data_IF_966864493931
#
_entry.id   IF_966864493931
#
_cell.length_a   1.000
_cell.length_b   1.000
_cell.length_c   1.000
_cell.angle_alpha   90.00
_cell.angle_beta   90.00
_cell.angle_gamma   90.00
#
_symmetry.space_group_name_H-M   'P 1'
#
loop_
_entity.id
_entity.type
_entity.pdbx_description
1 polymer ?
#
# COMPACT_ATOMS: atom_id res chain seq x y z
N UNK A 1 -3.54 -3.59 12.24
CA UNK A 1 -4.35 -4.34 11.15
C UNK A 1 -3.16 -5.71 10.31
N UNK A 2 -3.27 -6.76 10.88
CA UNK A 2 -2.26 -7.64 10.68
C UNK A 2 -2.78 -8.95 9.84
N UNK A 3 -1.90 -9.51 9.08
CA UNK A 3 -2.52 -10.83 8.16
C UNK A 3 -2.77 -11.71 9.24
N UNK A 4 -3.47 -13.02 8.73
CA UNK A 4 -3.76 -14.23 9.31
C UNK A 4 -2.13 -14.71 8.62
N UNK A 5 -1.13 -15.33 9.95
CA UNK A 5 0.02 -16.27 9.80
C UNK A 5 -0.27 -17.89 9.59
N UNK A 6 0.74 -18.38 9.05
CA UNK A 6 1.01 -19.62 8.57
C UNK A 6 0.67 -20.02 7.01
N UNK A 7 1.13 -21.28 6.72
CA UNK A 7 1.08 -21.74 5.32
C UNK A 7 0.16 -22.49 4.58
N UNK A 8 -0.70 -22.99 5.83
CA UNK A 8 -1.85 -23.86 5.38
C UNK A 8 -3.18 -22.72 5.57
N UNK A 9 -3.32 -21.45 5.39
CA UNK A 9 -4.41 -20.92 5.31
C UNK A 9 -5.66 -21.35 4.43
N UNK A 10 -6.95 -21.38 5.04
CA UNK A 10 -8.37 -21.41 4.28
C UNK A 10 -8.08 -20.23 3.46
N UNK A 11 -9.64 -20.62 2.48
CA UNK A 11 -9.80 -19.50 1.35
C UNK A 11 -10.10 -18.22 2.17
N UNK A 12 -10.83 -18.37 2.91
CA UNK A 12 -11.72 -16.84 3.75
C UNK A 12 -10.10 -16.23 4.10
N UNK A 13 -9.06 -16.95 4.68
CA UNK A 13 -7.96 -15.79 5.81
C UNK A 13 -7.00 -15.24 4.39
N UNK A 14 -6.75 -16.69 3.17
CA UNK A 14 -6.03 -15.75 1.81
C UNK A 14 -7.25 -14.71 1.17
N UNK A 15 -8.11 -14.57 1.33
CA UNK A 15 -9.13 -13.33 1.01
C UNK A 15 -8.65 -12.19 1.31
N UNK A 16 -8.92 -12.59 2.64
CA UNK A 16 -8.34 -11.49 3.75
C UNK A 16 -7.22 -11.05 3.19
N UNK A 17 -6.00 -11.65 3.53
CA UNK A 17 -4.59 -11.26 3.85
C UNK A 17 -4.70 -10.61 2.26
N UNK A 18 -4.99 -11.26 0.99
CA UNK A 18 -4.67 -10.33 -0.52
C UNK A 18 -5.60 -8.64 0.01
N UNK A 19 -6.97 -8.74 0.66
CA UNK A 19 -7.58 -7.52 0.60
C UNK A 19 -6.73 -6.50 1.44
N UNK A 20 -6.22 -7.12 2.72
CA UNK A 20 -5.27 -6.23 3.48
C UNK A 20 -4.40 -6.21 2.48
N UNK A 21 -3.40 -7.02 1.65
CA UNK A 21 -2.44 -6.32 1.09
C UNK A 21 -2.21 -5.12 0.09
N UNK A 22 -3.76 -5.21 -0.46
CA UNK A 22 -4.34 -4.51 -1.89
C UNK A 22 -4.51 -2.99 -0.78
N UNK A 23 -5.06 -3.05 0.41
CA UNK A 23 -5.26 -1.84 0.68
C UNK A 23 -4.26 -0.90 1.30
N UNK A 24 -3.09 -1.89 1.63
CA UNK A 24 -1.91 -0.99 1.94
C UNK A 24 -0.87 -0.96 1.16
N UNK A 25 -1.49 -1.30 0.03
CA UNK A 25 -1.04 -0.83 -1.48
C UNK A 25 -0.94 1.04 -1.79
N UNK A 26 -2.24 1.53 -1.69
CA UNK A 26 -2.55 2.77 -1.36
C UNK A 26 -1.58 3.84 -1.17
N UNK A 27 -0.83 3.11 0.35
CA UNK A 27 -0.10 4.08 1.67
C UNK A 27 1.53 3.59 0.76
N UNK A 28 1.86 2.38 0.24
CA UNK A 28 2.57 1.99 -0.19
C UNK A 28 3.31 3.04 -1.65
N UNK A 29 1.94 3.31 -2.31
CA UNK A 29 1.84 4.25 -3.66
C UNK A 29 2.15 5.55 -3.16
N UNK A 30 1.81 6.07 -1.95
CA UNK A 30 1.91 7.56 -1.58
C UNK A 30 2.99 7.86 -1.50
N UNK A 31 3.49 6.93 -0.38
CA UNK A 31 4.78 7.05 0.47
C UNK A 31 6.12 6.81 -0.52
N UNK A 32 6.05 5.95 -1.82
CA UNK A 32 6.80 5.64 -2.74
C UNK A 32 6.64 6.51 -3.59
N UNK A 33 5.91 6.96 -4.30
CA UNK A 33 5.77 8.65 -5.07
C UNK A 33 6.11 9.44 -4.54
N UNK A 34 5.87 9.96 -3.21
CA UNK A 34 6.71 10.77 -2.18
C UNK A 34 8.01 10.98 -2.44
N UNK A 35 8.09 9.74 -2.17
CA UNK A 35 9.91 9.77 -1.55
C UNK A 35 10.92 9.67 -3.01
N UNK A 36 10.25 9.16 -3.88
CA UNK A 36 10.58 8.94 -5.31
C UNK A 36 10.35 10.45 -6.20
N UNK A 37 10.19 11.53 -5.80
CA UNK A 37 9.82 12.66 -6.32
C UNK A 37 10.82 13.83 -5.58
N UNK A 38 10.38 13.68 -4.16
CA UNK A 38 10.95 14.82 -3.09
C UNK A 38 12.33 14.37 -2.59
N UNK A 39 13.11 15.16 -3.30
CA UNK A 39 14.82 14.66 -3.05
C UNK A 39 14.97 14.95 -1.49
N UNK A 40 14.68 15.77 -0.65
CA UNK A 40 14.49 15.76 1.07
C UNK A 40 14.60 14.19 1.27
N UNK A 41 13.90 13.45 1.04
CA UNK A 41 13.58 11.43 1.43
C UNK A 41 14.46 10.67 0.78
N UNK A 42 15.19 11.11 -0.27
CA UNK A 42 16.50 10.51 -0.79
C UNK A 42 17.65 9.95 -0.26
N UNK A 43 17.60 10.87 0.90
CA UNK A 43 18.52 10.87 2.24
C UNK A 43 18.01 10.63 3.70
N UNK A 44 18.63 9.86 4.79
CA UNK A 44 18.16 10.77 6.08
C UNK A 44 18.33 12.03 6.29
N UNK A 45 16.71 12.68 6.99
CA UNK A 45 16.76 13.89 6.91
C UNK A 45 17.32 14.67 8.54
N UNK A 46 18.76 14.90 7.96
CA UNK A 46 19.42 15.88 9.24
C UNK A 46 18.29 17.24 9.51
N UNK A 47 17.54 17.03 10.61
CA UNK A 47 16.72 17.68 11.23
C UNK A 47 15.96 17.36 12.85
N UNK A 48 15.20 18.65 13.17
CA UNK A 48 14.78 17.86 14.71
C UNK A 48 13.56 17.05 14.61
N UNK A 49 13.16 16.49 15.58
CA UNK A 49 11.90 15.67 15.20
C UNK A 49 10.48 16.63 14.82
N UNK A 50 10.56 17.79 15.08
CA UNK A 50 9.70 18.78 14.79
C UNK A 50 9.61 19.21 13.48
N UNK A 51 11.22 19.78 12.81
CA UNK A 51 11.22 19.84 11.93
C UNK A 51 10.82 18.64 10.65
N UNK A 52 11.31 17.13 11.06
CA UNK A 52 10.94 16.22 10.26
C UNK A 52 9.50 16.33 9.85
N UNK A 53 8.74 16.34 10.98
CA UNK A 53 7.38 16.50 10.74
C UNK A 53 6.50 17.46 10.35
N UNK A 54 7.36 18.65 10.44
CA UNK A 54 6.67 19.61 9.26
C UNK A 54 7.01 19.74 7.78
N UNK A 55 8.08 18.80 7.64
CA UNK A 55 9.02 18.61 6.29
C UNK A 55 7.77 17.31 5.92
N UNK A 56 7.15 16.59 6.46
CA UNK A 56 6.28 15.21 6.08
C UNK A 56 5.13 15.63 5.94
N UNK A 57 4.88 16.59 6.38
CA UNK A 57 3.43 17.19 6.09
C UNK A 57 3.02 18.15 5.32
N UNK A 58 4.53 18.92 4.88
CA UNK A 58 4.17 20.29 3.92
C UNK A 58 4.17 19.59 2.35
N UNK A 59 5.24 18.19 2.70
CA UNK A 59 5.15 17.08 1.18
C UNK A 59 3.83 16.36 1.17
N UNK A 60 2.92 15.94 1.98
CA UNK A 60 1.61 15.71 1.91
C UNK A 60 1.03 16.73 0.71
N UNK A 61 0.73 17.52 1.48
CA UNK A 61 0.01 18.82 1.28
C UNK A 61 0.05 18.87 -0.24
N UNK A 62 1.89 19.34 -0.57
CA UNK A 62 2.05 19.07 -1.85
C UNK A 62 2.07 17.92 -2.67
N UNK A 63 2.27 16.69 -2.55
CA UNK A 63 1.92 15.41 -2.66
C UNK A 63 0.94 16.01 -3.71
N UNK A 64 -0.32 16.28 -2.89
CA UNK A 64 -2.29 16.05 -2.93
C UNK A 64 -2.29 17.46 -4.12
N UNK A 65 -2.06 18.44 -3.78
CA UNK A 65 -1.79 19.44 -4.46
C UNK A 65 -1.42 19.06 -6.29
N UNK A 66 -0.16 18.42 -6.54
CA UNK A 66 0.31 17.83 -7.43
C UNK A 66 -0.04 16.66 -7.95
N UNK A 67 -0.63 16.09 -7.47
CA UNK A 67 -1.41 14.74 -7.68
C UNK A 67 -3.13 15.20 -8.57
N UNK A 68 -3.79 16.57 -7.71
CA UNK A 68 -5.17 17.05 -8.32
C UNK A 68 -4.73 17.87 -9.89
N UNK A 69 -3.88 18.44 -9.66
CA UNK A 69 -3.00 19.27 -10.65
C UNK A 69 -2.81 18.13 -12.12
N UNK A 70 -2.65 16.71 -12.04
CA UNK A 70 -1.49 16.17 -12.88
C UNK A 70 -3.48 15.27 -13.37
N UNK A 71 -3.88 14.83 -12.12
CA UNK A 71 -5.18 14.42 -12.50
C UNK A 71 -6.73 15.07 -13.69
N UNK A 72 -6.47 16.41 -13.39
CA UNK A 72 -7.14 17.18 -14.63
C UNK A 72 -6.44 17.41 -15.41
N UNK A 73 -5.38 16.59 -16.12
CA UNK A 73 -4.72 16.45 -17.46
C UNK A 73 -4.54 15.72 -18.03
N UNK A 74 -4.31 15.44 -19.70
CA UNK A 74 -4.76 14.38 -20.22
C UNK A 74 -3.35 13.35 -19.58
N UNK A 75 -3.60 12.26 -19.37
CA UNK A 75 -2.48 10.97 -19.34
C UNK A 75 -1.07 11.31 -19.53
N UNK A 76 -1.07 11.73 -21.10
CA UNK A 76 0.33 11.72 -21.54
C UNK A 76 0.93 13.51 -21.41
N UNK A 77 0.13 14.10 -20.55
CA UNK A 77 0.86 16.13 -20.02
C UNK A 77 0.90 15.19 -18.81
N UNK A 78 0.62 14.69 -17.72
CA UNK A 78 0.98 14.17 -16.39
C UNK A 78 2.27 14.22 -16.27
N UNK A 79 2.98 14.53 -14.90
CA UNK A 79 4.37 14.92 -14.90
C UNK A 79 4.52 14.57 -13.54
N UNK A 80 3.99 14.18 -12.16
CA UNK A 80 3.92 14.18 -11.21
C UNK A 80 3.90 12.97 -11.16
N UNK A 81 3.04 12.25 -11.73
CA UNK A 81 2.32 10.80 -11.30
C UNK A 81 1.89 10.05 -13.30
N UNK A 82 2.79 10.13 -14.15
CA UNK A 82 2.34 9.93 -15.00
C UNK A 82 2.00 8.07 -15.52
N UNK A 83 1.36 8.25 -16.24
CA UNK A 83 0.85 6.54 -16.35
C UNK A 83 1.93 5.56 -16.38
N UNK A 84 1.72 4.39 -15.61
CA UNK A 84 2.59 2.84 -15.26
C UNK A 84 3.56 3.88 -13.89
N UNK A 85 3.71 4.93 -13.10
CA UNK A 85 4.44 5.57 -12.15
C UNK A 85 3.90 4.98 -10.94
N UNK A 86 2.95 4.38 -10.97
CA UNK A 86 2.20 3.93 -9.86
C UNK A 86 1.47 2.69 -9.88
N UNK A 87 1.93 1.84 -8.53
CA UNK A 87 0.95 0.26 -9.05
C UNK A 87 0.05 0.44 -9.39
N UNK A 88 -0.41 -0.36 -10.67
CA UNK A 88 -1.52 -0.90 -10.75
C UNK A 88 -2.34 -2.23 -10.78
N UNK A 89 -3.18 -2.40 -11.03
CA UNK A 89 -3.49 -3.95 -10.80
C UNK A 89 -3.96 -4.27 -12.80
N UNK A 90 -3.74 -5.79 -13.16
CA UNK A 90 -3.76 -5.89 -14.31
C UNK A 90 -5.68 -6.64 -13.79
N UNK A 91 -6.43 -6.78 -15.36
CA UNK A 91 -7.58 -7.44 -15.06
C UNK A 91 -7.78 -8.34 -14.31
N UNK A 92 -6.79 -9.27 -14.28
CA UNK A 92 -6.50 -10.53 -13.79
C UNK A 92 -6.52 -10.57 -11.99
N UNK A 93 -6.13 -9.20 -12.00
CA UNK A 93 -5.94 -8.97 -10.14
C UNK A 93 -4.24 -9.17 -9.96
N UNK A 94 -3.81 -9.39 -10.60
CA UNK A 94 -2.47 -8.83 -10.37
C UNK A 94 -1.54 -7.73 -10.01
N UNK A 95 -0.78 -7.51 -9.48
CA UNK A 95 0.00 -6.35 -9.01
C UNK A 95 0.93 -5.94 -10.47
N UNK A 96 0.81 -5.10 -10.92
CA UNK A 96 1.58 -4.37 -11.95
C UNK A 96 2.45 -3.62 -11.53
N UNK A 97 3.64 -3.48 -10.88
CA UNK A 97 4.60 -2.90 -10.37
C UNK A 97 4.88 -1.33 -10.84
N UNK A 98 4.45 -0.54 -10.50
CA UNK A 98 4.89 1.44 -10.70
C UNK A 98 6.18 1.34 -10.72
N UNK A 99 6.87 2.57 -11.84
CA UNK A 99 8.62 3.03 -11.74
C UNK A 99 8.83 3.55 -11.22
N UNK A 100 8.04 3.85 -9.86
CA UNK A 100 8.70 4.62 -8.52
C UNK A 100 9.20 3.48 -7.74
N UNK A 101 9.19 2.66 -7.81
CA UNK A 101 9.54 1.07 -6.63
C UNK A 101 11.03 1.04 -7.54
N UNK A 102 11.10 1.29 -8.83
CA UNK A 102 12.68 1.29 -8.92
C UNK A 102 13.80 2.73 -8.53
N UNK A 103 13.47 4.22 -8.29
CA UNK A 103 14.03 4.95 -7.51
C UNK A 103 14.50 4.52 -6.25
N UNK A 104 15.93 5.11 -5.92
CA UNK A 104 16.59 5.42 -4.59
C UNK A 104 15.98 5.92 -3.68
N UNK A 105 15.37 5.57 -2.85
CA UNK A 105 14.70 6.53 -1.53
C UNK A 105 15.64 6.03 -0.16
N UNK A 106 15.58 7.26 0.49
CA UNK A 106 15.77 6.72 2.00
C UNK A 106 15.38 6.27 2.78
N UNK A 107 13.56 5.92 2.66
CA UNK A 107 12.14 5.44 3.23
C UNK A 107 13.00 3.99 3.43
N UNK A 108 13.14 3.05 4.50
CA UNK A 108 12.95 1.80 4.58
C UNK A 108 11.85 1.37 4.88
N UNK A 109 11.51 -0.26 4.90
CA UNK A 109 10.43 -0.76 5.59
C UNK A 109 10.77 -0.87 7.07
N UNK A 110 9.66 -0.03 7.51
CA UNK A 110 10.12 -0.42 9.36
C UNK A 110 10.24 -2.01 9.88
N UNK A 111 11.08 -2.50 10.01
CA UNK A 111 11.33 -4.16 10.98
C UNK A 111 9.91 -3.80 12.09
N UNK A 112 9.58 -5.57 12.84
CA UNK A 112 8.68 -5.51 13.57
C UNK A 112 9.65 -4.53 14.88
N UNK A 113 8.86 -3.84 15.59
CA UNK A 113 9.14 -2.91 16.78
C UNK A 113 8.78 -3.59 17.81
N UNK A 114 8.08 -4.59 18.29
CA UNK A 114 7.52 -5.22 19.08
C UNK A 114 6.89 -7.15 19.31
N UNK A 115 6.31 -7.23 19.87
CA UNK A 115 5.70 -8.69 19.93
C UNK A 115 4.79 -8.59 18.98
N UNK A 116 4.41 -9.55 18.63
CA UNK A 116 3.12 -9.81 17.05
C UNK A 116 1.99 -10.04 18.06
N UNK A 117 2.06 -10.38 19.39
CA UNK A 117 1.00 -10.22 20.08
C UNK A 117 -0.18 -9.45 20.01
N UNK A 118 -1.47 -9.82 19.97
CA UNK A 118 -2.73 -8.60 19.61
C UNK A 118 -4.01 -9.02 20.70
N UNK A 119 -4.33 -7.79 21.33
CA UNK A 119 -5.42 -8.13 22.02
C UNK A 119 -6.78 -8.62 21.41
N UNK A 120 -7.71 -8.80 21.78
CA UNK A 120 -8.31 -9.99 21.53
C UNK A 120 -9.72 -9.01 21.13
N UNK A 121 -9.84 -8.26 21.04
CA UNK A 121 -10.86 -7.34 20.21
C UNK A 121 -10.04 -6.73 18.93
N UNK A 122 -8.63 -6.64 18.55
CA UNK A 122 -8.06 -6.72 17.81
C UNK A 122 -7.94 -7.88 16.68
N UNK A 123 -8.14 -8.85 17.32
CA UNK A 123 -8.29 -10.33 16.35
C UNK A 123 -9.58 -10.21 16.40
N UNK A 124 -10.80 -9.93 16.86
CA UNK A 124 -12.07 -10.30 16.57
C UNK A 124 -12.40 -9.25 15.35
N UNK A 125 -12.19 -7.61 15.28
CA UNK A 125 -11.59 -7.14 14.78
C UNK A 125 -11.56 -8.01 12.46
N UNK A 126 -10.13 -8.77 13.05
CA UNK A 126 -9.78 -9.16 11.80
C UNK A 126 -10.68 -10.28 11.30
N UNK A 127 -11.06 -11.10 12.19
CA UNK A 127 -12.50 -11.90 12.20
C UNK A 127 -13.62 -11.32 11.57
N UNK A 128 -14.60 -10.09 11.49
CA UNK A 128 -14.97 -9.62 11.21
C UNK A 128 -15.26 -9.12 9.50
N UNK A 129 -13.97 -8.86 9.58
CA UNK A 129 -13.53 -8.42 8.33
C UNK A 129 -13.38 -8.88 7.30
N UNK A 130 -12.79 -10.37 7.79
CA UNK A 130 -12.56 -11.50 7.07
C UNK A 130 -14.54 -11.72 6.31
N UNK A 131 -15.15 -11.99 7.53
CA UNK A 131 -16.29 -12.18 7.36
C UNK A 131 -17.47 -11.75 6.00
N UNK A 132 -16.60 -10.33 6.72
CA UNK A 132 -17.66 -9.47 5.69
C UNK A 132 -16.91 -9.62 4.40
N UNK A 133 -15.42 -9.78 4.43
CA UNK A 133 -14.87 -9.77 2.71
C UNK A 133 -15.17 -11.37 2.01
N UNK A 134 -15.89 -12.34 2.65
CA UNK A 134 -16.64 -13.29 2.13
C UNK A 134 -18.13 -13.25 2.05
N UNK A 135 -19.22 -12.62 2.15
CA UNK A 135 -20.13 -12.26 2.25
C UNK A 135 -20.31 -11.38 1.43
N UNK A 136 -21.14 -9.87 2.42
CA UNK A 136 -21.73 -8.70 1.39
C UNK A 136 -20.34 -8.42 0.85
N UNK A 137 -19.11 -8.17 1.46
CA UNK A 137 -18.30 -7.42 0.33
C UNK A 137 -17.27 -8.32 -0.39
N UNK A 138 -18.06 -9.47 -0.85
CA UNK A 138 -17.06 -10.14 -1.93
C UNK A 138 -17.34 -9.58 -3.53
N UNK A 139 -16.36 -10.00 -3.96
CA UNK A 139 -15.76 -9.33 -5.15
C UNK A 139 -15.35 -9.94 -6.43
N UNK A 140 -15.70 -10.55 -7.47
CA UNK A 140 -15.43 -11.34 -8.68
C UNK A 140 -13.73 -11.69 -8.55
N UNK A 141 -12.80 -11.01 -8.84
CA UNK A 141 -11.77 -10.89 -8.96
C UNK A 141 -10.85 -11.48 -7.50
N UNK A 142 -11.29 -11.81 -6.70
CA UNK A 142 -10.75 -12.08 -5.16
C UNK A 142 -10.73 -13.45 -5.43
N UNK A 143 -11.31 -13.98 -5.63
CA UNK A 143 -11.59 -15.78 -5.81
C UNK A 143 -10.64 -15.96 -6.66
N UNK A 144 -10.36 -15.49 -8.32
CA UNK A 144 -9.43 -15.40 -8.86
C UNK A 144 -7.66 -16.07 -8.45
N UNK A 145 -7.26 -14.57 -7.93
CA UNK A 145 -6.14 -14.35 -7.39
C UNK A 145 -5.86 -15.15 -6.21
N UNK A 146 -7.20 -15.61 -5.12
CA UNK A 146 -6.25 -16.32 -4.49
C UNK A 146 -6.46 -17.89 -4.53
N UNK A 147 -7.20 -18.75 -6.10
CA UNK A 147 -7.63 -19.97 -6.25
C UNK A 147 -6.16 -19.94 -7.01
N UNK A 148 -5.54 -19.62 -8.22
CA UNK A 148 -4.40 -19.51 -9.30
C UNK A 148 -3.07 -18.97 -8.00
N UNK A 149 -2.79 -18.23 -7.26
CA UNK A 149 -1.81 -17.91 -6.29
C UNK A 149 -1.25 -18.91 -5.51
N UNK A 150 -0.63 -20.19 -6.06
CA UNK A 150 -0.20 -20.94 -5.37
C UNK A 150 1.45 -20.60 -4.39
N UNK A 151 1.16 -19.34 -4.16
CA UNK A 151 2.59 -18.68 -3.22
C UNK A 151 1.81 -17.68 -2.21
N UNK A 152 2.09 -18.23 -0.79
CA UNK A 152 1.91 -17.43 0.10
C UNK A 152 2.98 -16.34 0.15
N UNK A 153 2.30 -15.36 0.44
CA UNK A 153 3.31 -13.99 1.12
C UNK A 153 4.07 -14.28 2.16
#
# INVERSE_FOLDING_TARGET
>A
MWPFSGNALSKERRIFNYRLSRARRCVENAFGIMAARFRIFRKPITASVETCKAIVAATVCLHNFLKLADEAMPPLKRRYCPPGFSDTLSPNGDTILGLWRQKKCALKTVGCFGSNMHTKSAGQLRENFMEYFCSVGQLEWQDHHVLDAGRAY
#
